data_IF_796760973808
#
_entry.id   IF_796760973808
#
_cell.length_a   1.000
_cell.length_b   1.000
_cell.length_c   1.000
_cell.angle_alpha   90.00
_cell.angle_beta   90.00
_cell.angle_gamma   90.00
#
_symmetry.space_group_name_H-M   'P 1'
#
loop_
_entity.id
_entity.type
_entity.pdbx_description
1 polymer ?
#
# COMPACT_ATOMS: atom_id res chain seq x y z
N UNK A 1 11.75 28.74 50.06
CA UNK A 1 10.85 27.46 49.69
C UNK A 1 9.30 27.90 50.03
N UNK A 2 8.60 27.50 48.42
CA UNK A 2 7.35 28.22 47.95
C UNK A 2 7.64 27.89 46.06
N UNK A 3 6.51 26.15 46.38
CA UNK A 3 6.30 26.07 44.72
C UNK A 3 4.24 25.93 45.15
N UNK A 4 4.09 26.53 43.98
CA UNK A 4 2.36 26.29 43.95
C UNK A 4 2.18 26.21 42.15
N UNK A 5 1.45 25.06 42.22
CA UNK A 5 1.30 24.99 40.46
C UNK A 5 -0.34 25.65 40.32
N UNK A 6 -0.73 26.13 39.02
CA UNK A 6 -2.00 26.36 38.28
C UNK A 6 -1.56 26.70 37.08
N UNK A 7 -2.65 25.76 36.25
CA UNK A 7 -3.21 25.40 35.36
C UNK A 7 -3.22 27.15 33.98
N UNK A 8 -3.04 27.48 32.71
CA UNK A 8 -4.44 26.95 32.03
C UNK A 8 -4.30 27.54 30.33
N UNK A 9 -4.65 27.31 29.77
CA UNK A 9 -4.91 27.21 28.07
C UNK A 9 -5.01 28.03 27.08
N UNK A 10 -4.68 28.14 25.82
CA UNK A 10 -5.03 28.86 25.04
C UNK A 10 -4.70 29.80 24.23
N UNK A 11 -4.15 29.43 22.71
CA UNK A 11 -4.28 30.53 21.99
C UNK A 11 -4.73 29.80 20.63
N UNK A 12 -5.95 30.10 20.22
CA UNK A 12 -6.09 29.71 18.74
C UNK A 12 -5.68 30.50 17.97
N UNK A 13 -5.35 29.87 16.58
CA UNK A 13 -5.18 30.67 15.05
C UNK A 13 -5.57 29.83 13.71
N UNK A 14 -6.69 30.38 13.62
CA UNK A 14 -7.50 30.20 12.58
C UNK A 14 -6.94 30.45 11.25
N UNK A 15 -6.47 29.84 10.48
CA UNK A 15 -6.49 29.75 8.81
C UNK A 15 -7.04 29.09 8.28
N UNK A 16 -8.23 29.58 7.47
CA UNK A 16 -9.27 29.10 6.15
C UNK A 16 -8.24 29.04 5.39
N UNK A 17 -8.24 28.07 4.70
CA UNK A 17 -7.26 27.54 3.46
C UNK A 17 -7.61 26.78 2.37
N UNK A 18 -9.25 26.03 2.42
CA UNK A 18 -9.49 25.19 1.65
C UNK A 18 -9.52 25.34 -0.22
N UNK A 19 -9.14 24.72 -0.62
CA UNK A 19 -9.29 24.44 -2.17
C UNK A 19 -8.26 23.63 -2.55
N UNK A 20 -7.88 22.52 -2.96
CA UNK A 20 -8.78 22.05 -4.24
C UNK A 20 -8.67 20.04 -4.04
N UNK A 21 -10.17 19.74 -3.94
CA UNK A 21 -10.51 18.67 -4.25
C UNK A 21 -9.90 18.13 -6.02
N UNK A 22 -8.74 17.56 -5.72
CA UNK A 22 -8.45 16.83 -7.35
C UNK A 22 -9.34 15.69 -7.50
N UNK A 23 -10.88 16.40 -7.46
CA UNK A 23 -11.68 15.31 -8.35
C UNK A 23 -11.01 14.77 -9.53
N UNK A 24 -10.12 13.84 -9.41
CA UNK A 24 -9.35 13.22 -10.83
C UNK A 24 -10.28 12.07 -10.49
N UNK A 25 -10.61 12.01 -11.96
CA UNK A 25 -11.49 10.91 -12.43
C UNK A 25 -10.57 9.56 -12.81
N UNK A 26 -10.08 8.86 -11.46
CA UNK A 26 -9.57 7.75 -11.79
C UNK A 26 -10.44 6.23 -11.66
N UNK A 27 -10.64 6.54 -13.02
CA UNK A 27 -11.53 4.78 -13.24
C UNK A 27 -10.43 4.07 -12.09
N UNK A 28 -10.95 3.25 -11.39
CA UNK A 28 -10.75 2.27 -10.07
C UNK A 28 -9.58 1.01 -11.07
N UNK A 29 -8.60 1.31 -11.75
CA UNK A 29 -7.43 0.67 -11.95
C UNK A 29 -7.19 -0.46 -11.09
N UNK A 30 -8.39 -1.20 -10.87
CA UNK A 30 -8.01 -2.80 -9.84
C UNK A 30 -6.45 -2.91 -10.03
N UNK A 31 -5.68 -2.44 -9.10
CA UNK A 31 -4.12 -3.18 -9.01
C UNK A 31 -3.71 -4.66 -8.64
N UNK A 32 -3.37 -5.35 -9.21
CA UNK A 32 -2.78 -6.75 -8.56
C UNK A 32 -1.46 -7.12 -8.20
N UNK A 33 -0.87 -7.55 -6.98
CA UNK A 33 0.14 -7.99 -6.97
C UNK A 33 0.35 -9.53 -7.31
N UNK A 34 1.13 -9.38 -8.50
CA UNK A 34 1.62 -10.79 -8.85
C UNK A 34 3.21 -11.29 -8.35
N UNK A 35 3.69 -12.21 -8.22
CA UNK A 35 4.74 -12.67 -8.08
C UNK A 35 5.81 -13.79 -9.17
N UNK A 36 6.78 -14.06 -9.33
CA UNK A 36 7.45 -14.91 -9.89
C UNK A 36 8.75 -16.19 -9.10
N UNK A 37 8.14 -17.18 -9.13
CA UNK A 37 9.23 -17.84 -7.83
C UNK A 37 11.08 -17.41 -8.51
N UNK A 38 11.43 -17.04 -7.62
CA UNK A 38 13.09 -17.45 -7.35
C UNK A 38 13.91 -17.85 -7.94
N UNK A 39 13.43 -19.34 -7.31
CA UNK A 39 14.56 -20.58 -7.58
C UNK A 39 13.80 -21.39 -9.60
N UNK A 40 12.47 -21.27 -9.93
CA UNK A 40 12.57 -21.90 -10.93
C UNK A 40 12.22 -21.02 -11.67
N UNK A 41 11.89 -19.68 -11.35
CA UNK A 41 11.50 -18.48 -12.45
C UNK A 41 10.13 -18.72 -13.25
N UNK A 42 9.34 -19.50 -12.56
CA UNK A 42 8.01 -19.96 -13.35
C UNK A 42 6.83 -18.70 -12.12
N UNK A 43 6.11 -18.30 -13.16
CA UNK A 43 4.89 -17.22 -12.69
C UNK A 43 4.58 -16.90 -13.77
N UNK A 44 3.26 -16.01 -13.86
CA UNK A 44 3.24 -15.07 -12.75
C UNK A 44 2.08 -15.98 -11.81
N UNK A 45 2.39 -16.05 -10.47
CA UNK A 45 1.69 -16.02 -9.48
C UNK A 45 0.41 -15.16 -8.18
N UNK A 46 -0.40 -14.74 -7.96
CA UNK A 46 -1.02 -14.17 -7.41
C UNK A 46 -0.21 -13.91 -5.87
N UNK A 47 0.16 -12.94 -5.51
CA UNK A 47 0.88 -12.66 -4.02
C UNK A 47 -0.29 -12.73 -2.84
N UNK A 48 -1.20 -12.67 -3.04
CA UNK A 48 -2.21 -12.77 -1.80
C UNK A 48 -2.84 -13.91 -1.32
N UNK A 49 -2.72 -14.85 -2.88
CA UNK A 49 -3.33 -16.10 -2.41
C UNK A 49 -1.99 -17.48 -2.33
N UNK A 50 -1.26 -17.25 -3.60
CA UNK A 50 -0.52 -18.24 -3.87
C UNK A 50 1.37 -17.98 -3.13
N UNK A 51 1.25 -18.80 -1.84
CA UNK A 51 2.33 -18.49 -0.71
C UNK A 51 2.98 -19.24 -1.40
N UNK A 52 3.13 -20.02 -2.22
CA UNK A 52 4.63 -21.16 -2.81
C UNK A 52 4.25 -20.98 -3.98
N UNK A 53 5.51 -21.79 -4.43
CA UNK A 53 5.02 -22.23 -6.04
C UNK A 53 5.02 -23.58 -6.47
N UNK A 54 3.87 -23.22 -7.49
CA UNK A 54 3.10 -24.91 -7.55
C UNK A 54 4.14 -26.05 -8.12
N UNK A 55 5.58 -25.09 -8.87
CA UNK A 55 6.26 -26.03 -9.60
C UNK A 55 7.64 -26.37 -8.68
N UNK A 56 7.70 -26.33 -8.25
CA UNK A 56 9.04 -26.38 -6.91
C UNK A 56 8.46 -26.23 -5.35
N UNK A 57 7.48 -25.85 -5.23
CA UNK A 57 6.90 -25.77 -3.55
C UNK A 57 7.92 -24.68 -2.65
N UNK A 58 9.10 -23.68 -4.01
CA UNK A 58 9.45 -22.92 -3.11
C UNK A 58 8.45 -22.26 -2.63
N UNK A 59 8.60 -21.26 -1.45
CA UNK A 59 7.95 -20.57 -0.17
C UNK A 59 8.46 -19.01 -0.92
N UNK A 60 7.25 -18.00 -1.29
CA UNK A 60 7.91 -16.28 -1.33
C UNK A 60 8.55 -16.04 -0.44
N UNK A 61 10.20 -15.60 -0.81
CA UNK A 61 11.09 -14.85 -0.28
C UNK A 61 11.29 -14.10 -0.75
N UNK A 62 12.31 -12.71 -0.38
CA UNK A 62 12.92 -11.55 -0.75
C UNK A 62 13.35 -11.55 -2.19
N UNK A 63 13.86 -12.60 -2.57
CA UNK A 63 14.66 -12.61 -3.75
C UNK A 63 14.13 -13.48 -4.94
N UNK A 64 12.10 -13.63 -4.93
CA UNK A 64 11.02 -13.54 -5.28
C UNK A 64 11.11 -12.62 -6.23
N UNK A 65 10.62 -12.43 -7.15
CA UNK A 65 10.10 -11.24 -7.95
C UNK A 65 8.86 -10.92 -7.88
N UNK A 66 8.57 -9.81 -7.30
CA UNK A 66 7.32 -9.02 -7.09
C UNK A 66 6.74 -7.89 -8.03
N UNK A 67 5.99 -7.70 -8.50
CA UNK A 67 5.42 -6.70 -9.38
C UNK A 67 4.12 -6.15 -9.05
N UNK A 68 3.62 -5.38 -9.27
CA UNK A 68 1.83 -4.11 -8.83
C UNK A 68 1.82 -4.02 -10.63
N UNK A 69 0.67 -5.22 -11.42
CA UNK A 69 0.01 -4.92 -12.75
C UNK A 69 -1.47 -4.23 -12.35
N UNK A 70 -1.74 -3.56 -13.36
CA UNK A 70 -2.68 -2.97 -13.71
C UNK A 70 -3.86 -3.75 -14.27
N UNK A 71 -4.53 -4.51 -13.50
CA UNK A 71 -5.86 -5.20 -14.12
C UNK A 71 -6.80 -4.41 -14.77
N UNK A 72 -6.52 -4.22 -16.28
CA UNK A 72 -7.38 -3.44 -17.15
C UNK A 72 -8.77 -4.15 -17.43
N UNK A 73 -9.85 -3.99 -16.43
CA UNK A 73 -11.13 -4.16 -16.49
C UNK A 73 -11.76 -3.97 -18.01
N UNK A 74 -11.65 -3.39 -18.89
CA UNK A 74 -12.13 -3.07 -20.26
C UNK A 74 -12.52 -4.52 -20.46
N UNK A 75 -13.75 -4.65 -20.87
CA UNK A 75 -14.44 -5.57 -21.31
C UNK A 75 -15.02 -5.80 -22.64
#
# INVERSE_FOLDING_TARGET
>A
MGKYSSASSSKSSSSSGGKQASSSRTGSKTQKWIWYCGNCKFGPWNYQIDTHCFNCSHQICNTCDVRQIPIDTRK
#
